data_IF_321526275565
#
_entry.id   IF_321526275565
#
_cell.length_a   1.000
_cell.length_b   1.000
_cell.length_c   1.000
_cell.angle_alpha   90.00
_cell.angle_beta   90.00
_cell.angle_gamma   90.00
#
_symmetry.space_group_name_H-M   'P 1'
#
loop_
_entity.id
_entity.type
_entity.pdbx_description
1 polymer ?
#
# COMPACT_ATOMS: atom_id res chain seq x y z
N UNK A 1 -24.05 18.04 -49.47
CA UNK A 1 -25.08 17.32 -48.79
C UNK A 1 -24.96 16.58 -47.62
N UNK A 2 -24.96 16.74 -46.40
CA UNK A 2 -25.10 15.75 -45.26
C UNK A 2 -23.61 14.85 -45.36
N UNK A 3 -23.14 15.02 -44.05
CA UNK A 3 -23.67 14.82 -42.77
C UNK A 3 -22.75 15.28 -41.46
N UNK A 4 -23.36 16.41 -41.12
CA UNK A 4 -23.24 16.37 -39.16
C UNK A 4 -22.98 15.38 -38.46
N UNK A 5 -21.76 14.30 -38.28
CA UNK A 5 -22.06 13.29 -37.28
C UNK A 5 -20.84 13.38 -37.42
N UNK A 6 -20.23 14.07 -35.80
CA UNK A 6 -20.02 13.35 -34.73
C UNK A 6 -19.97 14.36 -33.59
N UNK A 7 -20.75 15.47 -33.37
CA UNK A 7 -21.24 16.16 -32.46
C UNK A 7 -22.08 15.64 -31.12
N UNK A 8 -21.14 14.40 -31.19
CA UNK A 8 -22.31 13.40 -30.07
C UNK A 8 -21.35 12.65 -29.09
N UNK A 9 -19.53 13.16 -28.72
CA UNK A 9 -18.68 12.44 -27.56
C UNK A 9 -20.03 13.60 -26.35
N UNK A 10 -20.46 13.31 -26.52
CA UNK A 10 -21.90 13.31 -24.88
C UNK A 10 -20.79 12.79 -23.68
N UNK A 11 -20.11 13.52 -23.13
CA UNK A 11 -21.01 13.71 -21.48
C UNK A 11 -21.17 12.50 -20.84
N UNK A 12 -20.47 11.02 -21.16
CA UNK A 12 -21.23 9.77 -20.61
C UNK A 12 -19.64 9.33 -19.67
N UNK A 13 -18.56 10.13 -19.65
CA UNK A 13 -17.12 9.45 -18.33
C UNK A 13 -17.42 10.44 -17.52
N UNK A 14 -18.57 11.04 -16.51
CA UNK A 14 -18.75 11.15 -15.59
C UNK A 14 -19.55 10.38 -14.81
N UNK A 15 -19.92 9.05 -14.91
CA UNK A 15 -21.00 8.34 -14.00
C UNK A 15 -19.89 7.20 -13.55
N UNK A 16 -18.33 7.36 -13.36
CA UNK A 16 -18.25 6.03 -12.89
C UNK A 16 -17.08 5.96 -11.22
N UNK A 17 -16.87 7.49 -10.79
CA UNK A 17 -16.28 7.24 -9.80
C UNK A 17 -17.06 7.41 -8.77
N UNK A 18 -18.64 6.30 -8.55
CA UNK A 18 -19.42 6.62 -7.17
C UNK A 18 -18.77 5.08 -7.28
N UNK A 19 -17.99 5.16 -5.86
CA UNK A 19 -17.76 3.54 -4.92
C UNK A 19 -16.48 2.93 -5.54
N UNK A 20 -15.92 3.81 -5.34
CA UNK A 20 -14.19 2.94 -4.63
C UNK A 20 -14.41 2.86 -3.43
N UNK A 21 -15.00 1.65 -2.62
CA UNK A 21 -15.62 1.30 -1.13
C UNK A 21 -14.25 1.90 -0.62
N UNK A 22 -14.78 2.10 0.20
CA UNK A 22 -14.50 2.54 2.27
C UNK A 22 -13.64 1.05 2.49
N UNK A 23 -12.35 1.25 2.38
CA UNK A 23 -11.48 -0.23 2.75
C UNK A 23 -11.02 -0.27 4.35
N UNK A 24 -11.68 -0.89 5.09
CA UNK A 24 -10.96 -0.77 6.40
C UNK A 24 -9.42 -0.50 6.38
N UNK A 25 -8.73 0.01 7.02
CA UNK A 25 -7.57 0.68 7.43
C UNK A 25 -6.53 -1.24 7.35
N UNK A 26 -7.55 -1.64 8.73
CA UNK A 26 -6.99 -3.12 8.52
C UNK A 26 -6.66 -4.28 7.60
N UNK A 27 -7.63 -4.00 6.59
CA UNK A 27 -7.76 -4.99 5.51
C UNK A 27 -6.39 -4.54 4.60
N UNK A 28 -6.14 -2.56 4.28
CA UNK A 28 -5.40 -2.67 3.87
C UNK A 28 -3.98 -2.21 4.15
N UNK A 29 -3.74 -2.69 5.67
CA UNK A 29 -2.27 -2.80 6.01
C UNK A 29 -1.99 -4.00 6.04
N UNK A 30 -3.30 -5.43 5.89
CA UNK A 30 -2.85 -6.62 5.60
C UNK A 30 -2.10 -6.56 4.03
N UNK A 31 -2.92 -6.30 3.29
CA UNK A 31 -2.25 -6.10 2.05
C UNK A 31 -1.21 -6.09 1.81
N UNK A 32 -1.40 -4.53 2.46
CA UNK A 32 0.44 -3.84 2.18
C UNK A 32 1.62 -4.76 3.01
N UNK A 33 1.14 -5.12 4.38
CA UNK A 33 2.49 -5.84 5.30
C UNK A 33 2.56 -7.27 4.24
N UNK A 34 1.43 -8.06 3.90
CA UNK A 34 1.87 -8.97 3.09
C UNK A 34 3.11 -9.03 1.73
N UNK A 35 2.27 -7.87 1.21
CA UNK A 35 3.22 -7.84 -0.05
C UNK A 35 4.51 -7.78 0.45
N UNK A 36 5.06 -6.82 1.08
CA UNK A 36 6.45 -6.63 2.07
C UNK A 36 6.99 -7.29 2.09
N UNK A 37 6.35 -8.09 3.20
CA UNK A 37 6.83 -9.61 3.74
C UNK A 37 7.18 -10.44 2.67
N UNK A 38 6.79 -10.91 1.80
CA UNK A 38 6.82 -11.80 1.14
C UNK A 38 8.23 -11.40 0.10
N UNK A 39 8.17 -10.04 -0.49
CA UNK A 39 9.24 -9.91 -0.89
C UNK A 39 10.46 -9.85 -0.36
N UNK A 40 10.49 -9.20 0.97
CA UNK A 40 11.59 -9.54 1.90
C UNK A 40 12.10 -10.39 2.35
N UNK A 41 11.31 -11.60 2.73
CA UNK A 41 11.48 -13.16 3.28
C UNK A 41 12.28 -13.84 1.98
N UNK A 42 11.96 -13.70 0.62
CA UNK A 42 12.31 -14.10 -0.46
C UNK A 42 13.73 -13.55 -0.41
N UNK A 43 14.19 -12.45 -0.55
CA UNK A 43 15.51 -11.70 -0.55
C UNK A 43 16.38 -12.05 0.72
N UNK A 44 15.26 -11.74 1.83
CA UNK A 44 16.48 -12.73 2.50
C UNK A 44 17.27 -14.14 2.75
N UNK A 45 16.37 -14.78 2.66
CA UNK A 45 16.64 -16.01 2.17
C UNK A 45 17.43 -16.17 0.76
N UNK A 46 17.24 -15.48 0.14
CA UNK A 46 18.57 -15.54 -1.66
C UNK A 46 19.90 -14.85 -0.53
N UNK A 47 19.74 -13.77 -0.20
CA UNK A 47 21.45 -13.56 0.45
C UNK A 47 21.93 -14.08 1.90
N UNK A 48 21.29 -14.49 2.80
CA UNK A 48 20.88 -15.39 3.83
C UNK A 48 20.26 -17.08 3.75
N UNK A 49 20.92 -17.80 3.21
CA UNK A 49 20.57 -19.52 3.51
C UNK A 49 19.95 -19.75 4.55
N UNK A 50 20.77 -19.27 5.55
CA UNK A 50 19.98 -19.51 7.00
C UNK A 50 19.09 -18.68 7.98
N UNK A 51 18.46 -17.99 6.88
CA UNK A 51 17.56 -17.08 7.40
C UNK A 51 16.21 -17.45 7.94
N UNK A 52 16.01 -17.59 9.36
CA UNK A 52 15.07 -18.52 9.92
C UNK A 52 13.57 -18.21 9.69
N UNK A 53 13.13 -17.06 9.83
CA UNK A 53 11.97 -16.34 9.79
C UNK A 53 11.22 -16.57 8.43
N UNK A 54 10.04 -16.95 8.80
CA UNK A 54 8.64 -17.31 7.84
C UNK A 54 7.94 -16.08 7.49
N UNK A 55 7.26 -15.83 6.49
CA UNK A 55 6.57 -15.11 5.93
C UNK A 55 5.13 -14.76 6.74
N UNK A 56 4.64 -15.88 7.57
CA UNK A 56 3.62 -15.72 8.55
C UNK A 56 3.84 -14.75 9.57
N UNK A 57 5.21 -14.92 10.24
CA UNK A 57 5.90 -14.71 11.10
C UNK A 57 6.12 -13.02 10.91
N UNK A 58 6.61 -12.90 9.80
CA UNK A 58 6.85 -11.16 9.59
C UNK A 58 5.75 -11.30 9.29
N UNK A 59 4.38 -11.61 8.60
CA UNK A 59 3.39 -10.55 8.84
C UNK A 59 2.47 -10.26 9.80
N UNK A 60 2.59 -10.99 10.86
CA UNK A 60 1.98 -11.17 12.25
C UNK A 60 2.37 -9.97 13.17
N UNK A 61 4.03 -9.83 12.86
CA UNK A 61 4.96 -8.78 13.60
C UNK A 61 5.07 -7.62 13.20
N UNK A 62 4.65 -7.35 11.78
CA UNK A 62 4.71 -6.23 10.79
C UNK A 62 3.41 -5.45 11.32
N UNK A 63 2.43 -6.29 10.98
CA UNK A 63 0.57 -5.74 11.43
C UNK A 63 0.43 -5.31 12.70
N UNK A 64 1.50 -6.40 13.69
CA UNK A 64 1.22 -5.61 14.98
C UNK A 64 1.71 -4.50 15.58
N UNK A 65 3.20 -3.97 14.64
CA UNK A 65 3.71 -3.32 14.76
C UNK A 65 2.95 -2.06 14.20
N UNK A 66 2.42 -2.07 13.11
CA UNK A 66 1.92 -1.19 11.90
C UNK A 66 0.81 -0.47 13.13
N UNK A 67 -0.42 -1.66 13.19
CA UNK A 67 -1.34 -1.20 14.04
C UNK A 67 -0.97 -0.35 15.39
N UNK A 68 -0.55 -1.13 16.21
CA UNK A 68 0.04 -0.08 17.11
C UNK A 68 0.70 1.53 17.15
N UNK A 69 1.64 1.81 15.93
CA UNK A 69 1.54 2.81 15.39
C UNK A 69 0.82 3.67 14.89
N UNK A 70 -0.59 3.17 14.44
CA UNK A 70 -1.63 4.73 14.21
C UNK A 70 -2.56 4.03 15.59
N UNK A 71 -2.72 3.72 16.45
CA UNK A 71 -3.29 3.47 17.88
C UNK A 71 -3.80 2.20 17.70
N UNK A 72 -3.94 1.36 17.31
CA UNK A 72 -5.15 0.36 17.44
C UNK A 72 -6.34 0.44 16.92
N UNK A 73 -6.75 1.73 15.98
CA UNK A 73 -7.66 2.11 15.51
C UNK A 73 -8.48 1.61 14.58
N UNK A 74 -9.29 1.38 13.88
CA UNK A 74 -10.12 0.20 12.80
C UNK A 74 -10.81 1.52 12.48
N UNK A 75 -10.47 2.14 11.35
CA UNK A 75 -11.31 3.58 10.81
C UNK A 75 -11.12 3.21 8.76
N UNK A 76 -11.83 4.04 8.17
CA UNK A 76 -11.67 3.99 6.64
C UNK A 76 -10.71 4.46 6.25
N UNK A 77 -9.53 4.21 5.14
CA UNK A 77 -9.11 5.16 4.48
C UNK A 77 -9.75 5.52 3.55
N UNK A 78 -9.85 7.07 3.21
CA UNK A 78 -9.59 8.28 2.24
C UNK A 78 -9.03 7.81 1.10
N UNK A 79 -9.65 8.02 -0.51
CA UNK A 79 -8.91 7.67 -1.55
C UNK A 79 -7.38 8.30 -1.43
N UNK A 80 -7.17 9.26 -0.64
CA UNK A 80 -5.30 9.34 -0.70
C UNK A 80 -4.52 8.77 0.15
N UNK A 81 -4.99 8.43 1.34
CA UNK A 81 -4.13 7.71 2.12
C UNK A 81 -4.38 5.77 1.33
N UNK A 82 -5.32 5.39 1.07
CA UNK A 82 -5.02 4.56 0.33
C UNK A 82 -4.34 4.12 -1.13
N UNK A 83 -3.99 5.44 -1.86
CA UNK A 83 -3.28 5.70 -3.37
C UNK A 83 -1.94 5.59 -1.83
N UNK A 84 -1.29 6.24 -1.04
CA UNK A 84 -0.08 6.26 -0.28
C UNK A 84 -0.12 4.82 -0.08
N UNK A 85 -0.91 4.38 0.75
CA UNK A 85 -0.65 2.75 0.91
C UNK A 85 -0.08 1.83 -0.63
N UNK A 86 -0.74 1.93 -1.38
CA UNK A 86 -0.52 1.31 -2.06
C UNK A 86 0.66 1.81 -3.16
N UNK A 87 1.57 2.90 -3.13
CA UNK A 87 2.70 3.33 -3.39
C UNK A 87 3.58 2.66 -2.36
N UNK A 88 3.29 2.48 -1.36
CA UNK A 88 4.23 2.01 -0.20
C UNK A 88 4.45 0.47 -0.31
N UNK A 89 3.41 -0.26 -0.86
CA UNK A 89 3.42 -1.68 -0.98
C UNK A 89 4.12 -1.85 -2.46
N UNK A 90 3.85 -1.07 -3.28
CA UNK A 90 4.36 -1.16 -5.21
C UNK A 90 6.28 -0.57 -4.85
N UNK A 91 6.28 0.26 -4.15
CA UNK A 91 7.69 0.22 -3.41
C UNK A 91 8.55 -0.86 -3.06
N UNK A 92 8.03 -1.57 -2.54
CA UNK A 92 8.54 -3.00 -1.74
C UNK A 92 8.41 -4.08 -2.89
N UNK A 93 7.45 -4.14 -3.91
CA UNK A 93 7.31 -5.57 -5.03
C UNK A 93 8.11 -5.35 -6.11
N UNK A 94 8.11 -3.52 -5.96
CA UNK A 94 9.22 -3.64 -7.43
C UNK A 94 10.40 -3.35 -7.24
N UNK A 95 10.94 -3.04 -6.42
CA UNK A 95 12.32 -3.00 -5.86
C UNK A 95 13.20 -4.34 -6.15
N UNK A 96 14.46 -4.11 -6.30
CA UNK A 96 15.58 -4.91 -6.19
C UNK A 96 15.53 -6.17 -5.08
N UNK A 97 16.45 -6.66 -4.46
CA UNK A 97 16.39 -7.32 -3.37
C UNK A 97 17.01 -6.31 -2.52
N UNK A 98 18.24 -6.20 -3.10
CA UNK A 98 19.19 -5.24 -2.42
C UNK A 98 18.55 -4.19 -2.10
N UNK A 99 17.70 -3.54 -2.66
CA UNK A 99 17.08 -2.25 -2.32
C UNK A 99 15.96 -2.19 -1.38
N UNK A 100 15.58 -3.59 -1.45
CA UNK A 100 14.73 -4.23 -0.39
C UNK A 100 14.90 -4.54 1.15
N UNK A 101 16.45 -5.02 1.23
CA UNK A 101 17.08 -4.88 2.10
C UNK A 101 18.19 -4.03 2.88
N UNK A 102 18.44 -2.44 1.70
CA UNK A 102 18.93 -1.78 2.09
C UNK A 102 17.55 -0.32 1.66
N UNK A 103 16.52 -0.26 2.37
CA UNK A 103 15.69 0.90 2.23
C UNK A 103 16.56 2.21 2.38
N UNK A 104 16.60 2.92 1.33
CA UNK A 104 16.93 4.50 1.35
C UNK A 104 16.16 5.37 2.64
N UNK A 105 16.95 5.63 3.42
CA UNK A 105 16.63 6.43 4.40
C UNK A 105 15.38 7.54 4.19
N UNK A 106 15.99 7.94 2.93
CA UNK A 106 15.27 9.79 2.29
C UNK A 106 13.57 9.83 2.59
N UNK A 107 13.17 9.07 1.59
CA UNK A 107 11.90 8.94 1.15
C UNK A 107 10.76 7.76 1.10
N UNK A 108 10.68 6.93 2.17
CA UNK A 108 10.10 5.90 2.57
C UNK A 108 8.25 6.55 2.33
N UNK A 109 7.82 5.66 1.38
CA UNK A 109 6.65 6.03 0.74
C UNK A 109 5.55 5.62 2.41
N UNK A 110 6.10 4.59 2.94
CA UNK A 110 5.02 3.72 4.04
C UNK A 110 5.46 4.64 5.02
N UNK A 111 6.42 5.50 5.32
CA UNK A 111 6.67 6.02 6.50
C UNK A 111 5.65 7.97 6.19
N UNK A 112 5.16 8.12 4.91
CA UNK A 112 4.67 9.13 4.15
C UNK A 112 3.38 8.56 4.88
N UNK A 113 2.89 7.69 4.36
CA UNK A 113 1.64 6.70 4.71
C UNK A 113 1.34 6.36 6.25
N UNK A 114 1.89 6.22 6.94
CA UNK A 114 2.00 6.07 8.29
C UNK A 114 2.13 7.91 9.38
N UNK A 115 2.59 8.16 8.64
CA UNK A 115 1.98 9.58 9.26
C UNK A 115 1.27 10.11 8.70
N UNK A 116 0.70 10.37 7.94
CA UNK A 116 -0.84 10.65 7.22
C UNK A 116 -1.88 10.17 8.02
N UNK A 117 -1.52 8.70 8.53
CA UNK A 117 -2.55 8.07 9.49
C UNK A 117 -2.51 8.51 10.85
N UNK A 118 -1.39 8.71 11.39
CA UNK A 118 -1.23 9.22 12.47
C UNK A 118 -1.66 11.16 12.86
N UNK A 119 -1.03 11.50 11.78
CA UNK A 119 -1.93 13.07 11.56
C UNK A 119 -3.50 13.06 11.75
N UNK A 120 -4.17 12.17 11.46
CA UNK A 120 -5.76 12.12 11.37
C UNK A 120 -5.70 11.49 12.61
N UNK A 121 -5.68 11.24 13.25
CA UNK A 121 -5.66 11.06 15.34
C UNK A 121 -5.44 12.44 15.85
N UNK A 122 -4.65 13.11 15.37
CA UNK A 122 -4.19 14.76 16.12
C UNK A 122 -5.95 15.29 16.07
#
# INVERSE_FOLDING_TARGET
MKSLVALAVFLFTAVQFSWAGSRKVEKVIDDVVRGICKKQVACMKKEFPKYRQTTKTCIQRSKKKFMRDIGGKSFTLTKTEYQLAQKCKNFFVKNSCEKTMRPDIGEHPCEKFTNTLKKRKK
#
